data_IF_101493780304
#
_entry.id   IF_101493780304
#
_cell.length_a   1.000
_cell.length_b   1.000
_cell.length_c   1.000
_cell.angle_alpha   90.00
_cell.angle_beta   90.00
_cell.angle_gamma   90.00
#
_symmetry.space_group_name_H-M   'P 1'
#
loop_
_entity.id
_entity.type
_entity.pdbx_description
1 polymer ?
#
# COMPACT_ATOMS: atom_id res chain seq x y z
N UNK A 1 3.84 5.79 -15.37
CA UNK A 1 4.60 5.64 -13.66
C UNK A 1 4.23 6.89 -13.08
N UNK A 2 3.48 7.84 -13.71
CA UNK A 2 2.55 8.88 -12.84
C UNK A 2 1.29 8.60 -11.46
N UNK A 3 0.67 7.57 -12.58
CA UNK A 3 -0.31 6.73 -12.31
C UNK A 3 0.39 6.19 -10.62
N UNK A 4 0.95 5.36 -10.90
CA UNK A 4 1.94 4.98 -9.56
C UNK A 4 2.19 5.50 -8.57
N UNK A 5 2.43 6.75 -8.52
CA UNK A 5 3.38 7.74 -7.92
C UNK A 5 1.59 8.23 -7.81
N UNK A 6 0.95 8.97 -8.49
CA UNK A 6 -0.17 9.03 -7.07
C UNK A 6 -1.11 8.57 -6.12
N UNK A 7 -0.93 7.32 -6.97
CA UNK A 7 -1.96 6.15 -5.74
C UNK A 7 -0.61 6.02 -4.44
N UNK A 8 0.42 5.85 -4.43
CA UNK A 8 1.32 6.20 -3.30
C UNK A 8 1.42 7.11 -2.75
N UNK A 9 1.20 8.26 -3.18
CA UNK A 9 1.08 9.44 -2.53
C UNK A 9 -0.45 9.39 -1.85
N UNK A 10 -1.51 8.90 -2.39
CA UNK A 10 -2.35 9.00 -1.40
C UNK A 10 -2.64 8.02 -0.48
N UNK A 11 -2.02 6.46 -0.73
CA UNK A 11 -1.84 5.34 0.49
C UNK A 11 -0.33 6.37 1.89
N UNK A 12 -0.09 7.11 1.16
CA UNK A 12 0.68 7.55 2.44
C UNK A 12 0.70 8.67 3.12
N UNK A 13 -0.58 9.76 2.48
CA UNK A 13 -1.21 10.41 2.92
C UNK A 13 -2.00 9.46 4.04
N UNK A 14 -3.16 8.84 3.67
CA UNK A 14 -4.05 8.27 4.38
C UNK A 14 -3.41 7.26 5.50
N UNK A 15 -2.06 6.60 5.60
CA UNK A 15 -1.30 5.94 6.69
C UNK A 15 -0.84 6.98 7.62
N UNK A 16 -0.15 8.18 7.33
CA UNK A 16 0.41 9.06 8.76
C UNK A 16 -0.98 9.75 9.40
N UNK A 17 -2.37 9.71 8.01
CA UNK A 17 -3.63 10.36 9.40
C UNK A 17 -3.59 8.94 10.34
N UNK A 18 -3.62 8.05 9.78
CA UNK A 18 -3.95 6.77 10.23
C UNK A 18 -2.97 6.96 11.58
N UNK A 19 -1.70 6.94 11.77
CA UNK A 19 -0.43 7.01 12.48
C UNK A 19 -1.04 7.77 13.76
N UNK A 20 -1.48 8.97 12.85
CA UNK A 20 -1.39 10.27 14.00
C UNK A 20 -2.87 10.19 15.13
N UNK A 21 -3.89 9.21 14.37
CA UNK A 21 -5.23 8.79 14.80
C UNK A 21 -4.41 7.35 16.09
N UNK A 22 -4.09 7.04 15.85
CA UNK A 22 -3.42 5.73 16.50
C UNK A 22 -2.48 6.34 17.66
N UNK A 23 -2.02 7.42 17.54
CA UNK A 23 -1.45 8.30 18.77
C UNK A 23 -2.17 8.08 20.25
N UNK A 24 -3.55 8.42 20.20
CA UNK A 24 -4.19 8.49 21.94
C UNK A 24 -4.75 6.80 21.98
N UNK A 25 -4.38 5.98 21.58
CA UNK A 25 -4.59 4.41 22.12
C UNK A 25 -3.13 4.21 22.64
N UNK A 26 -2.93 2.60 22.63
CA UNK A 26 -1.71 2.18 23.27
C UNK A 26 -0.14 2.27 22.77
N UNK A 27 0.74 2.41 23.30
CA UNK A 27 2.28 2.95 22.73
C UNK A 27 2.78 2.07 21.57
N UNK A 28 1.62 0.76 21.52
CA UNK A 28 2.49 -0.35 20.54
C UNK A 28 1.76 -0.21 19.33
N UNK A 29 0.46 0.11 19.31
CA UNK A 29 -0.31 0.49 18.15
C UNK A 29 0.32 1.15 16.69
N UNK A 30 0.81 2.51 16.62
CA UNK A 30 1.98 2.37 15.91
C UNK A 30 2.92 1.58 15.60
N UNK A 31 3.83 1.05 16.82
CA UNK A 31 4.74 0.38 15.75
C UNK A 31 4.29 -0.60 15.51
N UNK A 32 3.28 -1.41 15.17
CA UNK A 32 2.78 -2.76 14.72
C UNK A 32 1.37 -2.35 13.82
N UNK A 33 1.18 -1.32 13.44
CA UNK A 33 1.11 -0.72 12.31
C UNK A 33 1.96 -0.42 11.21
N UNK A 34 3.17 0.15 11.91
CA UNK A 34 4.84 0.46 11.27
C UNK A 34 5.15 -1.02 10.46
N UNK A 35 4.91 -2.04 11.40
CA UNK A 35 5.45 -3.12 11.01
C UNK A 35 4.58 -4.11 9.92
N UNK A 36 3.16 -4.11 10.37
CA UNK A 36 2.26 -4.45 9.27
C UNK A 36 2.36 -3.53 7.63
N UNK A 37 2.39 -2.38 7.76
CA UNK A 37 2.94 -1.81 6.63
C UNK A 37 4.07 -2.24 5.61
N UNK A 38 5.42 -2.27 6.66
CA UNK A 38 6.74 -2.90 6.19
C UNK A 38 6.47 -4.08 5.48
N UNK A 39 5.95 -5.40 6.02
CA UNK A 39 5.54 -6.74 5.95
C UNK A 39 4.86 -6.65 4.32
N UNK A 40 3.52 -5.41 4.17
CA UNK A 40 2.82 -5.13 3.25
C UNK A 40 3.59 -5.48 1.66
N UNK A 41 4.56 -3.66 2.19
CA UNK A 41 5.20 -3.85 1.21
C UNK A 41 6.19 -4.72 0.36
N UNK A 42 6.93 -5.79 1.47
CA UNK A 42 7.64 -6.83 1.08
C UNK A 42 6.94 -7.47 -0.04
N UNK A 43 5.52 -8.13 0.56
CA UNK A 43 4.57 -8.85 -0.10
C UNK A 43 4.17 -8.37 -1.70
N UNK A 44 3.95 -7.20 -1.06
CA UNK A 44 3.16 -6.14 -2.51
C UNK A 44 4.41 -6.30 -3.64
N UNK A 45 5.55 -5.82 -3.24
CA UNK A 45 6.61 -6.32 -4.16
C UNK A 45 7.22 -7.48 -4.92
N UNK A 46 7.23 -8.54 -4.06
CA UNK A 46 7.42 -10.15 -4.39
C UNK A 46 6.12 -10.02 -5.27
N UNK A 47 4.62 -10.09 -4.80
CA UNK A 47 3.18 -10.29 -5.79
C UNK A 47 3.69 -10.10 -7.02
N UNK A 48 3.95 -8.46 -6.90
CA UNK A 48 4.12 -7.86 -8.02
C UNK A 48 5.07 -8.16 -9.67
N UNK A 49 6.86 -8.70 -8.87
CA UNK A 49 7.29 -9.38 -9.41
C UNK A 49 6.85 -11.03 -10.45
N UNK A 50 5.95 -11.74 -9.75
CA UNK A 50 5.26 -12.76 -10.05
C UNK A 50 4.16 -12.50 -11.30
N UNK A 51 3.82 -11.02 -11.47
CA UNK A 51 3.00 -10.89 -12.21
C UNK A 51 3.49 -10.63 -13.59
N UNK A 52 4.62 -10.28 -13.99
CA UNK A 52 5.04 -10.11 -14.77
C UNK A 52 5.43 -12.06 -15.70
N UNK A 53 5.03 -12.75 -15.16
CA UNK A 53 4.88 -14.54 -15.84
C UNK A 53 4.97 -14.72 -17.19
N UNK A 54 3.66 -13.90 -17.49
CA UNK A 54 3.41 -14.17 -18.93
C UNK A 54 4.36 -13.56 -20.07
N UNK A 55 4.75 -12.55 -20.09
CA UNK A 55 5.46 -11.70 -21.02
C UNK A 55 6.79 -11.76 -20.38
N UNK A 56 7.81 -12.02 -20.82
CA UNK A 56 9.78 -11.95 -20.31
C UNK A 56 10.13 -11.47 -21.02
N UNK A 57 10.69 -9.76 -21.25
CA UNK A 57 12.02 -9.01 -21.77
C UNK A 57 11.32 -7.94 -22.68
N UNK A 58 9.86 -7.81 -22.46
CA UNK A 58 9.49 -6.91 -23.26
C UNK A 58 8.56 -5.56 -22.43
N UNK A 59 7.91 -4.62 -23.26
CA UNK A 59 6.96 -3.37 -22.85
C UNK A 59 6.28 -4.01 -21.73
N UNK A 60 5.41 -4.78 -22.63
CA UNK A 60 4.55 -5.86 -21.60
C UNK A 60 4.68 -6.18 -20.45
N UNK A 61 5.39 -6.56 -19.86
CA UNK A 61 6.19 -6.98 -18.46
C UNK A 61 6.01 -5.74 -17.67
N UNK A 62 6.86 -4.92 -18.37
CA UNK A 62 6.42 -3.42 -17.35
C UNK A 62 5.33 -2.79 -17.17
N UNK A 63 4.18 -3.28 -17.75
CA UNK A 63 2.83 -2.72 -18.03
C UNK A 63 1.96 -3.04 -16.48
N UNK A 64 2.41 -4.69 -16.91
CA UNK A 64 2.00 -5.72 -16.14
C UNK A 64 2.01 -5.39 -14.30
N UNK A 65 3.43 -5.04 -14.21
CA UNK A 65 4.10 -4.83 -13.12
C UNK A 65 3.49 -3.64 -12.54
N UNK A 66 3.61 -2.39 -13.63
CA UNK A 66 3.24 -1.18 -13.15
C UNK A 66 1.16 -1.52 -12.74
N UNK A 67 0.64 -1.94 -13.73
CA UNK A 67 -0.98 -2.44 -12.96
C UNK A 67 -0.57 -2.99 -11.84
N UNK A 68 -0.23 -4.04 -11.38
CA UNK A 68 -0.24 -4.62 -10.40
C UNK A 68 0.21 -3.37 -9.01
N UNK A 69 1.24 -2.76 -9.17
CA UNK A 69 1.67 -1.67 -8.10
C UNK A 69 0.61 -0.85 -7.88
N UNK A 70 0.01 -0.41 -9.10
CA UNK A 70 -1.53 0.39 -8.64
C UNK A 70 -2.63 -0.37 -7.93
N UNK A 71 -2.68 -1.76 -8.63
CA UNK A 71 -4.15 -2.16 -7.98
C UNK A 71 -4.10 -2.82 -6.43
N UNK A 72 -2.45 -3.13 -6.20
CA UNK A 72 -2.33 -3.52 -4.71
C UNK A 72 -2.03 -2.19 -3.83
N UNK A 73 -1.63 -0.77 -4.67
CA UNK A 73 -1.38 0.38 -3.15
C UNK A 73 -3.00 0.64 -3.16
N UNK A 74 -3.91 0.60 -4.12
CA UNK A 74 -5.05 0.70 -4.04
C UNK A 74 -6.18 0.17 -3.15
N UNK A 75 -5.86 -0.94 -3.23
CA UNK A 75 -6.49 -1.93 -2.34
C UNK A 75 -5.80 -1.69 -0.71
N UNK A 76 -4.64 -1.34 -0.80
CA UNK A 76 -3.99 -0.99 0.83
C UNK A 76 -4.40 0.20 1.30
N UNK A 77 -4.51 1.15 0.52
CA UNK A 77 -5.31 2.68 0.77
C UNK A 77 -6.88 2.35 1.18
N UNK A 78 -7.87 1.60 0.52
CA UNK A 78 -8.80 1.15 1.38
C UNK A 78 -8.75 0.51 2.71
N UNK A 79 -8.29 -0.05 2.56
CA UNK A 79 -8.06 -0.68 3.86
C UNK A 79 -7.50 0.29 4.87
N UNK A 80 -6.42 0.82 5.12
CA UNK A 80 -5.99 1.97 5.66
C UNK A 80 -7.03 2.68 5.98
N UNK A 81 -8.08 3.67 4.85
CA UNK A 81 -9.32 4.53 5.12
C UNK A 81 -10.18 3.81 5.74
N UNK A 82 -10.52 2.58 5.81
CA UNK A 82 -11.40 1.57 6.77
C UNK A 82 -11.31 2.02 8.23
N UNK A 83 -10.10 1.40 8.39
CA UNK A 83 -9.67 1.54 10.15
C UNK A 83 -9.27 3.27 10.06
N UNK A 84 -8.40 4.12 9.43
CA UNK A 84 -9.11 5.49 10.14
C UNK A 84 -10.51 5.71 10.31
N UNK A 85 -11.59 5.62 9.44
CA UNK A 85 -13.30 5.61 9.25
C UNK A 85 -13.46 5.48 10.43
N UNK A 86 -13.26 4.38 11.08
CA UNK A 86 -13.44 3.48 12.31
C UNK A 86 -13.27 4.08 13.58
N UNK A 87 -12.09 4.64 13.34
CA UNK A 87 -11.42 5.65 14.64
C UNK A 87 -11.90 6.95 15.09
N UNK A 88 -12.45 7.09 13.82
CA UNK A 88 -13.38 9.01 13.93
C UNK A 88 -14.84 8.67 14.41
N UNK A 89 -15.26 7.27 14.26
CA UNK A 89 -16.60 7.51 14.65
C UNK A 89 -17.07 7.45 16.76
#
# INVERSE_FOLDING_TARGET
>A
MDHHKRSDREMGRIYNALVAAMQGFEPEDVPRLRAAQRAWIAFRDADCEVAKFRDRGGREELIYQAECLILRTQSRTSELNHWLQSIKR
#
